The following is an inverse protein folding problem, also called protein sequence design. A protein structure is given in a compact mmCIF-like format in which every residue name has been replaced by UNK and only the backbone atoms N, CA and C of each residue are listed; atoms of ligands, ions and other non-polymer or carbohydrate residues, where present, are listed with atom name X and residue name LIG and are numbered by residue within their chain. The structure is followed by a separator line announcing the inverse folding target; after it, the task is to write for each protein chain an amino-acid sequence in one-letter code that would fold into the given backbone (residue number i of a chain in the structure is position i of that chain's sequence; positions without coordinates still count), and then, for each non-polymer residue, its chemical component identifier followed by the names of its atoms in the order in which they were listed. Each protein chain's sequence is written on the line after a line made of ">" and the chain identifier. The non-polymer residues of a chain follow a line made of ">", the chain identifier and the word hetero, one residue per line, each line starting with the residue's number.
data_IF_253609382489
#
_entry.id   IF_253609382489
#
_cell.length_a   1.000
_cell.length_b   1.000
_cell.length_c   1.000
_cell.angle_alpha   90.00
_cell.angle_beta   90.00
_cell.angle_gamma   90.00
#
_symmetry.space_group_name_H-M   'P 1'
#
loop_
_entity.id
_entity.type
_entity.pdbx_description
1 polymer ?
#
# COMPACT_ATOMS: atom_id res chain seq x y z
N UNK A 1 -9.09 -5.60 -26.31
CA UNK A 1 -7.29 -4.65 -26.84
C UNK A 1 -6.29 -5.09 -25.27
N UNK A 2 -4.95 -4.97 -25.92
CA UNK A 2 -4.33 -5.06 -24.94
C UNK A 2 -3.60 -3.75 -24.84
N UNK A 3 -3.93 -3.16 -23.43
CA UNK A 3 -2.98 -2.04 -23.16
C UNK A 3 -1.45 -2.75 -22.61
N UNK A 4 -0.59 -1.44 -22.85
CA UNK A 4 0.95 -1.91 -22.12
C UNK A 4 0.81 -0.69 -21.15
N UNK A 5 1.39 -0.66 -19.85
CA UNK A 5 1.94 -0.26 -19.32
C UNK A 5 3.51 -0.19 -18.55
N UNK A 6 4.44 1.55 -19.03
CA UNK A 6 5.68 1.18 -18.64
C UNK A 6 6.57 2.54 -18.39
N UNK A 7 7.52 2.59 -17.05
CA UNK A 7 8.04 3.78 -16.36
C UNK A 7 8.79 4.79 -17.35
N UNK A 8 8.68 3.89 -18.85
CA UNK A 8 9.42 5.05 -19.75
C UNK A 8 8.16 5.25 -20.82
N UNK A 9 7.00 5.38 -20.49
CA UNK A 9 5.52 5.57 -21.27
C UNK A 9 5.17 6.93 -20.64
N UNK A 10 3.93 7.24 -21.38
CA UNK A 10 3.29 8.96 -21.14
C UNK A 10 1.81 8.32 -20.90
N UNK A 11 1.09 8.58 -19.97
CA UNK A 11 -0.64 8.61 -19.77
C UNK A 11 -1.56 9.63 -20.88
N UNK A 12 -0.77 10.11 -21.85
CA UNK A 12 -0.59 10.92 -22.76
C UNK A 12 -0.81 9.95 -24.40
N UNK A 13 -0.06 8.71 -24.20
CA UNK A 13 -0.24 7.94 -25.10
C UNK A 13 -1.35 7.16 -25.19
N UNK A 14 -1.26 6.24 -26.32
CA UNK A 14 -2.73 5.39 -26.68
C UNK A 14 -2.64 4.21 -25.85
N UNK A 15 -1.91 3.81 -25.00
CA UNK A 15 -1.52 2.81 -24.22
C UNK A 15 -0.94 0.98 -25.41
N UNK A 16 -0.40 1.23 -26.64
CA UNK A 16 0.26 0.73 -27.02
C UNK A 16 1.88 0.37 -26.60
N UNK A 17 2.03 -0.99 -27.13
CA UNK A 17 3.22 -1.32 -26.79
C UNK A 17 4.19 -0.67 -27.27
N UNK A 18 4.52 -0.49 -27.96
CA UNK A 18 5.38 1.16 -28.91
C UNK A 18 5.13 2.00 -28.04
N UNK A 19 3.71 2.63 -27.24
CA UNK A 19 3.79 3.89 -26.93
C UNK A 19 2.81 3.29 -25.55
N UNK A 20 2.94 3.01 -24.47
CA UNK A 20 2.52 2.59 -23.35
C UNK A 20 2.11 3.66 -22.58
N UNK A 21 1.20 3.69 -21.66
CA UNK A 21 0.77 4.08 -20.34
C UNK A 21 1.66 4.34 -19.36
N UNK A 22 2.20 5.81 -18.65
CA UNK A 22 2.70 5.67 -17.61
C UNK A 22 2.52 5.13 -16.75
N UNK A 23 1.25 5.23 -16.41
CA UNK A 23 0.50 4.38 -14.88
C UNK A 23 -0.47 3.40 -15.00
N UNK A 24 -0.50 2.13 -14.26
CA UNK A 24 -1.57 1.69 -14.25
C UNK A 24 -2.91 2.01 -14.12
N UNK A 25 -2.77 3.38 -13.40
CA UNK A 25 -4.43 4.05 -12.97
C UNK A 25 -4.99 4.48 -14.22
N UNK A 26 -4.22 5.00 -15.21
CA UNK A 26 -4.06 5.06 -16.65
C UNK A 26 -5.06 3.95 -17.29
N UNK A 27 -4.91 2.94 -17.71
CA UNK A 27 -4.83 1.93 -18.17
C UNK A 27 -6.29 1.33 -17.25
N UNK A 28 -6.39 1.11 -15.67
CA UNK A 28 -7.46 0.91 -15.22
C UNK A 28 -9.16 1.53 -15.05
N UNK A 29 -8.54 3.45 -15.48
CA UNK A 29 -9.80 4.51 -15.89
C UNK A 29 -10.18 4.07 -17.52
N UNK A 30 -9.32 3.57 -18.38
CA UNK A 30 -9.65 3.25 -19.71
C UNK A 30 -10.05 2.01 -19.98
N UNK A 31 -9.79 0.92 -19.79
CA UNK A 31 -9.86 -0.80 -19.59
C UNK A 31 -11.40 -1.01 -19.50
N UNK A 32 -11.81 -1.55 -20.84
CA UNK A 32 -13.26 -2.33 -21.09
C UNK A 32 -13.55 -3.97 -20.89
N UNK A 33 -14.49 -4.54 -20.41
CA UNK A 33 -14.73 -5.94 -20.51
C UNK A 33 -14.30 -6.60 -21.80
N UNK A 34 -13.18 -7.49 -21.66
CA UNK A 34 -12.27 -8.15 -22.73
C UNK A 34 -10.71 -7.44 -22.61
N UNK A 35 -10.57 -6.17 -22.08
CA UNK A 35 -9.49 -6.07 -21.91
C UNK A 35 -8.06 -6.50 -21.53
N UNK A 36 -6.67 -6.73 -21.32
CA UNK A 36 -5.93 -7.18 -21.03
C UNK A 36 -4.97 -6.09 -20.52
N UNK A 37 -4.26 -5.54 -19.51
CA UNK A 37 -3.21 -4.42 -19.08
C UNK A 37 -2.17 -5.05 -18.50
N UNK A 38 -1.08 -5.22 -19.60
CA UNK A 38 0.24 -5.66 -19.71
C UNK A 38 0.97 -4.74 -18.86
N UNK A 39 1.78 -5.17 -17.65
CA UNK A 39 2.31 -3.91 -17.05
C UNK A 39 3.81 -4.67 -16.76
N UNK A 40 4.81 -3.52 -17.36
CA UNK A 40 6.45 -3.79 -17.42
C UNK A 40 6.83 -3.61 -16.64
N UNK A 41 8.23 -4.46 -16.16
CA UNK A 41 8.81 -3.91 -15.13
C UNK A 41 9.08 -2.34 -14.41
N UNK A 42 9.35 -2.31 -13.38
CA UNK A 42 9.16 -0.92 -12.46
C UNK A 42 8.57 -1.25 -11.08
N UNK A 43 8.57 -0.04 -10.14
CA UNK A 43 7.64 0.00 -8.75
C UNK A 43 6.94 1.56 -9.32
N UNK A 44 5.96 1.36 -9.64
CA UNK A 44 4.45 1.73 -9.61
C UNK A 44 3.74 2.07 -8.54
N UNK A 45 3.74 3.55 -7.70
CA UNK A 45 3.75 4.05 -6.73
C UNK A 45 2.57 5.08 -6.87
N UNK A 46 1.11 3.66 -6.46
CA UNK A 46 -0.31 4.28 -7.03
C UNK A 46 -0.86 3.02 -5.77
N UNK A 47 -2.14 3.70 -5.95
CA UNK A 47 -3.36 2.72 -5.75
C UNK A 47 -4.49 2.76 -7.12
N UNK A 48 -4.41 1.97 -7.52
CA UNK A 48 -5.06 0.95 -8.69
C UNK A 48 -6.59 0.85 -8.79
N UNK A 49 -7.05 2.04 -9.05
CA UNK A 49 -8.51 1.57 -8.69
C UNK A 49 -9.53 1.63 -10.13
N UNK A 50 -9.85 0.20 -10.59
CA UNK A 50 -10.63 -0.64 -11.57
C UNK A 50 -11.99 0.98 -11.75
N UNK A 51 -11.89 1.21 -12.98
CA UNK A 51 -13.19 2.08 -13.06
C UNK A 51 -14.26 1.17 -13.45
N UNK A 52 -14.29 0.07 -13.98
CA UNK A 52 -15.17 -0.86 -14.89
C UNK A 52 -14.96 -2.12 -14.28
N UNK A 53 -15.60 -2.98 -13.74
CA UNK A 53 -15.58 -4.72 -14.33
C UNK A 53 -15.58 -5.02 -15.39
N UNK A 54 -15.24 -6.65 -15.69
CA UNK A 54 -15.44 -7.20 -16.74
C UNK A 54 -17.09 -8.00 -16.71
N UNK A 55 -17.56 -8.85 -17.92
CA UNK A 55 -18.38 -10.06 -17.82
C UNK A 55 -17.72 -11.30 -17.53
N UNK A 56 -17.99 -12.64 -17.44
CA UNK A 56 -17.91 -13.92 -17.07
C UNK A 56 -17.04 -14.24 -18.41
N UNK A 57 -18.03 -14.10 -19.30
CA UNK A 57 -17.25 -13.99 -20.72
C UNK A 57 -15.84 -13.38 -21.47
N UNK A 58 -16.19 -11.90 -20.57
CA UNK A 58 -15.15 -11.18 -21.39
C UNK A 58 -14.59 -10.33 -19.65
N UNK A 59 -13.28 -11.03 -19.06
CA UNK A 59 -13.38 -9.90 -17.83
C UNK A 59 -12.20 -9.16 -17.92
N UNK A 60 -11.45 -8.00 -17.46
CA UNK A 60 -10.75 -7.31 -17.10
C UNK A 60 -9.39 -8.44 -16.57
N UNK A 61 -8.67 -8.41 -17.38
CA UNK A 61 -6.94 -8.83 -16.98
C UNK A 61 -5.59 -7.68 -16.56
N UNK A 62 -5.87 -7.78 -15.28
CA UNK A 62 -4.42 -6.71 -14.97
C UNK A 62 -3.23 -7.52 -14.94
N UNK A 63 -1.89 -7.89 -15.86
CA UNK A 63 -1.09 -8.85 -15.26
C UNK A 63 0.39 -7.78 -15.47
N UNK A 64 1.32 -8.57 -15.01
CA UNK A 64 2.87 -8.00 -15.42
C UNK A 64 3.32 -8.89 -16.25
N UNK A 65 3.91 -8.31 -17.20
CA UNK A 65 4.74 -9.08 -18.61
C UNK A 65 5.58 -10.15 -17.73
N UNK A 66 5.56 -10.88 -18.43
CA UNK A 66 6.00 -12.53 -18.54
C UNK A 66 7.22 -12.29 -18.43
N UNK A 67 7.93 -12.70 -17.10
CA UNK A 67 9.59 -12.85 -16.48
C UNK A 67 9.77 -11.39 -16.39
N UNK A 68 8.87 -10.16 -15.88
CA UNK A 68 9.42 -8.76 -15.89
C UNK A 68 8.97 -8.80 -14.04
N UNK A 69 9.72 -7.87 -13.63
CA UNK A 69 9.64 -7.75 -12.28
C UNK A 69 8.71 -6.38 -12.22
N UNK A 70 7.44 -6.85 -11.71
CA UNK A 70 6.93 -5.61 -11.34
C UNK A 70 6.12 -5.68 -9.68
N UNK A 71 5.89 -4.31 -8.88
CA UNK A 71 5.97 -3.73 -8.22
C UNK A 71 4.73 -2.59 -7.48
N UNK A 72 3.93 -3.06 -6.73
CA UNK A 72 3.00 -1.64 -6.89
C UNK A 72 2.72 -2.06 -5.49
N UNK A 73 3.50 -0.31 -5.20
CA UNK A 73 3.78 0.09 -3.71
C UNK A 73 2.66 1.41 -3.08
N UNK A 74 1.95 0.97 -1.96
CA UNK A 74 1.73 2.15 -1.07
C UNK A 74 2.50 3.11 -0.35
N UNK A 75 3.77 2.99 -0.29
CA UNK A 75 4.60 4.14 -0.13
C UNK A 75 5.17 4.73 -0.82
N UNK A 76 5.73 5.92 -0.35
CA UNK A 76 6.79 6.79 -1.21
C UNK A 76 8.08 6.71 -0.62
N UNK A 77 9.01 6.77 -1.53
CA UNK A 77 10.40 7.12 -0.58
C UNK A 77 10.71 9.28 0.10
N UNK A 78 11.28 8.86 1.32
CA UNK A 78 11.89 10.08 1.53
C UNK A 78 12.93 10.04 1.80
N UNK A 79 13.89 11.56 1.18
CA UNK A 79 14.79 11.56 0.89
C UNK A 79 14.95 12.57 2.09
N UNK A 80 14.42 13.17 2.60
CA UNK A 80 13.98 14.81 3.48
C UNK A 80 14.70 14.31 5.04
N UNK A 81 15.80 14.04 5.55
CA UNK A 81 15.85 13.89 6.84
C UNK A 81 16.85 14.69 7.18
N UNK A 82 16.52 14.96 8.42
CA UNK A 82 17.05 15.96 9.36
C UNK A 82 17.35 15.23 10.39
N UNK A 83 19.13 15.08 10.97
CA UNK A 83 19.50 14.61 12.18
C UNK A 83 18.75 15.62 13.29
N UNK A 84 18.77 14.69 14.24
CA UNK A 84 18.02 15.39 15.49
C UNK A 84 18.47 14.80 16.87
N UNK A 85 19.50 15.24 17.33
CA UNK A 85 20.49 14.30 18.65
C UNK A 85 20.67 13.20 17.86
N UNK A 86 20.56 12.17 18.86
CA UNK A 86 20.14 10.56 18.32
C UNK A 86 19.97 9.82 17.05
N UNK A 87 18.71 10.43 16.88
CA UNK A 87 17.73 10.34 15.95
C UNK A 87 17.71 11.14 14.80
N UNK A 88 16.52 10.49 14.01
CA UNK A 88 16.31 11.65 12.41
C UNK A 88 15.08 12.00 12.65
N UNK A 89 13.99 12.91 11.91
CA UNK A 89 13.33 13.56 11.86
C UNK A 89 12.78 14.05 10.16
N UNK A 90 11.75 13.82 9.44
CA UNK A 90 11.14 14.55 8.59
C UNK A 90 9.49 15.37 8.61
N UNK A 91 9.68 16.21 8.45
CA UNK A 91 8.50 17.15 8.40
C UNK A 91 8.06 17.14 6.92
N UNK A 92 6.44 16.62 7.00
CA UNK A 92 6.11 16.80 5.42
C UNK A 92 4.34 17.28 5.75
N UNK A 93 4.44 18.40 4.87
CA UNK A 93 3.13 19.29 4.37
C UNK A 93 2.07 17.77 4.58
N UNK A 94 0.64 17.81 5.00
CA UNK A 94 -0.47 17.15 5.29
C UNK A 94 -0.59 17.24 3.73
N UNK A 95 -0.66 17.75 3.07
CA UNK A 95 -0.97 17.85 1.51
C UNK A 95 -0.41 16.84 0.65
N UNK A 96 1.06 16.18 1.31
CA UNK A 96 1.21 15.21 0.36
C UNK A 96 0.22 14.23 0.72
N UNK A 97 -0.29 13.82 1.72
CA UNK A 97 -1.16 13.25 2.06
C UNK A 97 -2.93 12.59 1.01
N UNK A 98 -3.17 13.96 1.08
CA UNK A 98 -4.29 14.17 0.14
C UNK A 98 -5.44 13.93 1.45
N UNK A 99 -6.59 13.55 1.28
CA UNK A 99 -7.38 12.93 1.73
C UNK A 99 -7.28 11.88 2.84
N UNK A 100 -6.47 11.44 3.12
CA UNK A 100 -5.79 9.88 3.72
C UNK A 100 -4.55 10.44 4.08
N UNK A 101 -4.37 10.43 6.25
CA UNK A 101 -2.54 10.38 6.14
C UNK A 101 -2.71 9.23 7.51
N UNK A 102 -2.15 8.62 6.57
CA UNK A 102 -2.24 7.16 7.41
C UNK A 102 -1.24 7.26 9.42
N UNK A 103 -1.01 8.55 9.60
CA UNK A 103 -0.35 8.29 10.53
C UNK A 103 -1.04 9.69 11.57
N UNK A 104 -2.14 9.96 11.39
CA UNK A 104 -3.24 10.41 11.91
C UNK A 104 -4.85 9.63 12.21
N UNK A 105 -4.48 8.79 11.01
CA UNK A 105 -5.53 7.19 11.46
C UNK A 105 -5.54 6.05 12.36
N UNK A 106 -6.09 6.48 13.85
CA UNK A 106 -5.99 5.00 14.21
C UNK A 106 -5.99 3.59 13.91
N UNK A 107 -5.70 2.89 14.00
CA UNK A 107 -5.71 1.48 13.85
C UNK A 107 -6.94 0.89 15.38
N UNK A 108 -7.46 0.36 14.71
CA UNK A 108 -9.03 0.15 15.69
C UNK A 108 -9.48 -1.27 15.21
N UNK A 109 -10.47 -1.59 16.00
CA UNK A 109 -11.13 -2.73 15.68
C UNK A 109 -11.53 -4.17 16.77
N UNK A 110 -12.63 -4.77 16.78
CA UNK A 110 -12.89 -5.89 17.51
C UNK A 110 -11.75 -6.37 17.75
N UNK A 111 -11.54 -7.55 18.85
CA UNK A 111 -10.21 -8.25 19.18
C UNK A 111 -8.80 -8.15 19.00
N UNK A 112 -8.75 -6.26 18.81
CA UNK A 112 -7.33 -5.58 18.17
C UNK A 112 -6.91 -5.42 19.84
N UNK A 113 -6.14 -6.07 20.29
CA UNK A 113 -5.75 -6.31 21.77
C UNK A 113 -4.61 -5.06 21.57
N UNK A 114 -4.21 -3.96 22.06
CA UNK A 114 -3.06 -2.84 22.21
C UNK A 114 -2.65 -3.03 23.10
N UNK A 115 -3.25 -3.50 24.55
CA UNK A 115 -2.22 -3.16 25.77
C UNK A 115 -2.03 -2.10 25.81
N UNK A 116 -3.29 -0.92 25.73
CA UNK A 116 -3.84 0.61 26.41
C UNK A 116 -2.58 1.51 25.21
N UNK A 117 -2.48 0.42 24.26
CA UNK A 117 -1.38 1.63 23.04
C UNK A 117 -1.92 2.00 22.29
N UNK A 118 -1.92 3.43 21.88
CA UNK A 118 -2.16 3.42 20.29
C UNK A 118 -1.49 3.41 19.60
N UNK A 119 -2.27 2.83 17.76
CA UNK A 119 -1.51 2.33 17.11
C UNK A 119 -1.81 2.88 15.52
N UNK A 120 -1.21 3.48 14.73
CA UNK A 120 -1.78 4.54 13.71
C UNK A 120 -1.39 3.26 12.25
N UNK A 121 -2.35 3.95 11.61
CA UNK A 121 -2.23 3.08 9.93
C UNK A 121 -0.60 3.49 9.40
N UNK A 122 0.17 4.73 9.62
CA UNK A 122 1.18 4.82 9.36
C UNK A 122 2.36 3.91 9.53
N UNK A 123 3.52 4.17 8.76
CA UNK A 123 4.41 2.64 9.08
C UNK A 123 5.71 3.48 8.45
N UNK A 124 6.82 3.35 8.56
CA UNK A 124 8.07 3.43 7.90
C UNK A 124 9.36 2.24 7.70
N UNK A 125 9.79 2.37 6.65
CA UNK A 125 10.41 0.79 6.22
C UNK A 125 11.84 1.54 6.18
N UNK A 126 13.02 0.82 6.47
CA UNK A 126 14.41 0.98 5.94
C UNK A 126 14.66 -0.22 5.24
N UNK A 127 15.00 -0.11 3.97
CA UNK A 127 15.38 -1.13 2.76
C UNK A 127 13.93 -2.21 2.34
N UNK A 128 12.96 -1.47 2.95
CA UNK A 128 11.80 -2.51 2.62
C UNK A 128 11.37 -3.10 3.90
N UNK A 129 11.81 -3.05 5.24
CA UNK A 129 11.12 -3.68 6.76
C UNK A 129 10.31 -2.51 7.53
N UNK A 130 9.42 -3.15 7.61
CA UNK A 130 8.90 -2.65 8.53
C UNK A 130 9.36 -1.58 9.88
N UNK A 131 9.94 -0.13 10.42
CA UNK A 131 9.86 -0.31 11.97
C UNK A 131 8.96 -0.62 12.68
N UNK A 132 9.22 -0.45 14.03
CA UNK A 132 8.04 -0.51 15.17
C UNK A 132 7.47 1.05 15.77
N UNK A 133 6.47 1.16 15.39
CA UNK A 133 5.80 2.46 16.15
C UNK A 133 5.87 2.72 17.42
N UNK A 134 6.32 3.65 17.86
CA UNK A 134 6.70 3.78 19.41
C UNK A 134 5.79 4.91 20.08
N UNK A 135 5.66 4.67 20.79
CA UNK A 135 4.47 5.21 22.26
C UNK A 135 4.80 7.29 22.34
N UNK A 136 6.14 7.78 22.00
CA UNK A 136 6.69 9.16 22.43
C UNK A 136 7.94 9.05 21.48
N UNK A 137 8.47 10.65 20.83
CA UNK A 137 9.80 10.83 20.85
C UNK A 137 10.85 10.32 22.02
N UNK A 138 10.89 10.18 22.74
CA UNK A 138 11.41 9.84 23.82
C UNK A 138 11.71 8.00 23.75
N UNK A 139 11.31 7.24 23.50
CA UNK A 139 10.86 6.03 23.02
C UNK A 139 11.43 6.01 21.86
N UNK A 140 11.33 6.83 20.65
CA UNK A 140 12.57 6.81 19.60
C UNK A 140 14.10 6.99 20.19
N UNK A 141 14.11 8.02 21.36
CA UNK A 141 15.02 8.19 21.30
C UNK A 141 16.35 7.27 22.30
N UNK A 142 15.57 6.62 22.92
CA UNK A 142 15.88 5.51 23.90
C UNK A 142 15.20 3.89 23.98
N UNK A 143 15.44 3.58 22.48
CA UNK A 143 14.39 2.61 22.25
C UNK A 143 14.63 0.85 22.90
N UNK A 144 13.95 0.59 23.48
CA UNK A 144 14.10 -0.64 24.65
C UNK A 144 14.02 -2.21 23.37
N UNK A 145 15.17 -3.12 23.29
CA UNK A 145 14.71 -4.26 22.90
C UNK A 145 13.62 -4.89 23.35
N UNK A 146 12.35 -5.23 22.71
CA UNK A 146 11.57 -6.15 22.74
C UNK A 146 11.88 -7.84 22.99
N UNK A 147 11.29 -8.39 23.76
CA UNK A 147 11.78 -9.77 24.15
C UNK A 147 10.62 -10.34 23.14
N UNK A 148 9.61 -9.91 23.02
CA UNK A 148 8.42 -10.33 22.67
C UNK A 148 7.55 -9.92 21.05
N UNK A 149 8.86 -9.87 20.11
CA UNK A 149 8.31 -9.55 19.10
C UNK A 149 9.30 -10.79 18.34
N UNK A 150 8.48 -10.67 17.03
CA UNK A 150 9.19 -11.50 16.34
C UNK A 150 10.00 -11.62 15.97
N UNK A 151 10.99 -10.40 15.79
CA UNK A 151 12.07 -10.00 15.26
C UNK A 151 12.81 -8.83 16.28
N UNK A 152 13.65 -9.45 17.79
CA UNK A 152 13.78 -8.84 19.16
C UNK A 152 15.03 -7.61 18.78
N UNK A 153 15.86 -8.18 17.99
CA UNK A 153 17.16 -7.42 17.23
C UNK A 153 16.85 -6.46 16.40
N UNK A 154 15.57 -6.46 15.51
CA UNK A 154 15.16 -5.57 14.53
C UNK A 154 14.30 -4.08 15.57
N UNK A 155 13.39 -4.38 16.78
CA UNK A 155 12.70 -3.87 17.98
C UNK A 155 13.45 -2.83 18.22
N UNK A 156 14.45 -2.56 17.66
CA UNK A 156 15.16 -0.80 18.74
C UNK A 156 15.05 -0.36 17.06
N UNK A 157 15.07 -0.27 16.16
CA UNK A 157 14.19 0.58 14.91
C UNK A 157 13.17 1.30 14.91
N UNK A 158 13.17 2.15 15.64
CA UNK A 158 11.63 2.82 16.05
C UNK A 158 10.88 4.44 15.15
N UNK A 159 9.77 4.26 14.89
CA UNK A 159 9.44 5.54 14.31
C UNK A 159 7.95 6.19 15.62
N UNK A 160 7.98 7.06 15.47
CA UNK A 160 6.77 7.68 16.20
C UNK A 160 6.56 8.96 15.26
N UNK A 161 5.35 9.48 15.63
CA UNK A 161 4.26 10.68 14.23
C UNK A 161 3.62 11.72 15.29
N UNK A 162 3.88 13.27 14.90
CA UNK A 162 3.40 13.87 15.58
C UNK A 162 2.44 14.55 14.00
N UNK A 163 1.50 14.48 14.62
CA UNK A 163 0.13 15.15 13.40
C UNK A 163 -0.12 16.80 13.53
N UNK A 164 0.18 17.66 13.01
CA UNK A 164 -0.76 18.83 13.56
C UNK A 164 -1.19 19.32 11.95
N UNK A 165 -2.46 20.92 12.22
CA UNK A 165 -3.23 20.91 11.40
C UNK A 165 -2.23 21.38 9.81
N UNK A 166 -1.10 21.35 9.89
CA UNK A 166 -0.27 21.62 8.49
C UNK A 166 0.94 20.62 8.13
N UNK A 167 1.22 20.14 9.16
CA UNK A 167 2.25 19.02 9.12
C UNK A 167 2.20 17.92 9.69
N UNK A 168 3.06 16.50 9.70
CA UNK A 168 2.91 15.49 9.83
C UNK A 168 4.65 14.96 10.04
N UNK A 169 5.05 15.21 11.30
CA UNK A 169 6.75 15.11 11.92
C UNK A 169 6.53 14.15 12.31
N UNK A 170 7.41 12.89 11.23
CA UNK A 170 7.93 11.45 11.71
C UNK A 170 9.21 11.63 12.32
N UNK A 171 9.68 10.93 13.84
CA UNK A 171 10.92 10.86 14.21
C UNK A 171 11.29 9.35 13.99
N UNK A 172 12.65 8.68 13.91
CA UNK A 172 12.52 7.28 13.65
C UNK A 172 14.01 7.33 14.05
N UNK A 173 14.16 6.48 14.57
CA UNK A 173 15.51 6.01 15.19
C UNK A 173 16.10 4.95 14.45
N UNK A 174 17.04 4.91 13.13
CA UNK A 174 17.75 4.01 12.34
C UNK A 174 18.82 3.13 12.64
N UNK A 175 19.03 3.54 13.90
CA UNK A 175 20.35 2.39 15.07
C UNK A 175 21.49 2.56 14.22
N UNK A 176 21.73 3.99 14.23
CA UNK A 176 23.10 4.66 13.49
C UNK A 176 23.63 4.69 12.24
N UNK A 177 22.20 4.22 11.85
CA UNK A 177 22.15 3.99 10.21
C UNK A 177 22.20 5.64 9.36
N UNK A 178 22.48 5.98 8.35
CA UNK A 178 22.34 7.68 7.80
C UNK A 178 20.80 7.52 6.80
N UNK A 179 20.21 7.39 7.11
CA UNK A 179 18.41 6.96 6.33
C UNK A 179 18.62 7.89 4.55
N UNK A 180 19.82 8.61 4.98
CA UNK A 180 19.77 9.40 3.56
C UNK A 180 20.66 8.59 2.45
N UNK A 181 21.50 7.52 3.05
CA UNK A 181 22.44 6.06 2.21
C UNK A 181 21.74 5.02 1.82
N UNK A 182 20.19 5.25 2.69
CA UNK A 182 19.55 3.43 2.67
C UNK A 182 18.00 4.33 1.70
N UNK A 183 16.89 3.07 1.40
CA UNK A 183 15.98 3.56 1.04
C UNK A 183 14.73 3.91 2.53
N UNK A 184 14.47 4.52 2.65
CA UNK A 184 13.67 4.88 3.42
C UNK A 184 12.14 5.50 2.86
N UNK A 185 10.99 4.85 2.85
CA UNK A 185 9.79 4.86 2.82
C UNK A 185 8.77 4.99 4.04
N UNK A 186 7.46 5.55 3.69
CA UNK A 186 6.77 5.45 4.18
C UNK A 186 5.10 5.23 3.72
N UNK A 187 4.30 4.72 4.34
CA UNK A 187 3.10 4.25 3.41
C UNK A 187 2.28 5.43 3.46
N UNK A 188 1.60 5.78 2.49
CA UNK A 188 0.89 6.93 2.16
C UNK A 188 -0.32 6.48 1.50
N UNK A 189 -0.75 5.37 0.98
CA UNK A 189 -1.64 4.55 0.48
C UNK A 189 -2.50 3.84 1.47
N UNK A 190 -3.97 3.63 1.13
CA UNK A 190 -4.78 2.40 2.02
C UNK A 190 -4.77 1.42 1.35
N UNK A 191 -4.67 1.27 -0.33
CA UNK A 191 -4.33 0.08 -0.66
C UNK A 191 -2.91 0.39 -2.08
N UNK A 192 -2.97 -0.99 -2.45
CA UNK A 192 -2.30 -1.07 -3.86
C UNK A 192 -2.84 -1.29 -4.48
N UNK A 193 -4.20 -2.10 -4.59
CA UNK A 193 -5.01 -2.89 -6.17
C UNK A 193 -6.85 -3.11 -5.05
N UNK A 194 -7.57 -1.71 -5.37
CA UNK A 194 -8.49 -1.79 -4.74
C UNK A 194 -9.59 -0.86 -5.78
N UNK A 195 -10.80 -1.69 -5.65
CA UNK A 195 -11.86 -0.46 -6.33
C UNK A 195 -12.67 0.34 -5.62
N UNK A 196 -12.66 1.72 -6.11
CA UNK A 196 -13.00 3.15 -4.98
C UNK A 196 -14.87 2.21 -4.48
N UNK A 197 -15.10 1.62 -5.57
CA UNK A 197 -16.89 1.49 -5.62
C UNK A 197 -17.23 -0.13 -5.64
N UNK A 198 -18.09 -0.75 -5.20
CA UNK A 198 -18.43 -2.06 -5.80
C UNK A 198 -19.01 -2.42 -7.06
N UNK A 199 -19.31 -3.37 -7.43
CA UNK A 199 -19.71 -3.75 -8.61
C UNK A 199 -18.70 -4.06 -9.99
N UNK A 200 -17.27 -4.10 -9.28
CA UNK A 200 -16.80 -3.97 -10.33
C UNK A 200 -15.85 -5.36 -10.20
N UNK A 201 -17.01 -6.36 -10.93
CA UNK A 201 -16.68 -7.91 -11.08
C UNK A 201 -16.04 -8.03 -12.15
N UNK A 202 -15.39 -9.41 -11.74
CA UNK A 202 -15.05 -10.51 -13.08
C UNK A 202 -13.26 -9.31 -13.51
N UNK A 203 -12.99 -9.39 -12.58
CA UNK A 203 -11.56 -8.67 -12.68
C UNK A 203 -10.39 -10.31 -12.40
N UNK A 204 -8.90 -9.95 -13.16
CA UNK A 204 -8.32 -10.54 -13.16
C UNK A 204 -7.28 -10.02 -12.64
N UNK A 205 -6.08 -10.39 -11.59
CA UNK A 205 -5.15 -9.42 -11.18
C UNK A 205 -4.02 -10.57 -11.13
N UNK A 206 -2.60 -10.90 -11.91
CA UNK A 206 -1.88 -12.08 -11.23
C UNK A 206 -0.69 -11.08 -11.91
N UNK A 207 0.47 -11.60 -11.24
CA UNK A 207 1.97 -11.63 -11.40
C UNK A 207 3.22 -10.37 -11.05
N UNK A 208 2.07 -9.56 -9.76
CA UNK A 208 2.46 -8.50 -9.24
C UNK A 208 3.01 -8.96 -7.67
N UNK A 209 4.08 -8.13 -7.26
CA UNK A 209 4.52 -7.73 -5.80
C UNK A 209 3.52 -6.61 -5.30
N UNK A 210 3.24 -6.62 -4.68
CA UNK A 210 2.22 -5.64 -3.92
C UNK A 210 2.60 -5.62 -2.07
N UNK A 211 3.17 -4.20 -1.86
CA UNK A 211 3.49 -3.55 -0.93
C UNK A 211 3.22 -2.80 -0.01
N UNK A 212 3.63 -2.85 1.31
CA UNK A 212 3.28 -1.12 2.01
C UNK A 212 2.28 -0.50 1.97
N UNK A 213 1.02 -1.08 1.93
CA UNK A 213 -0.37 -0.56 2.27
C UNK A 213 -0.87 -0.38 3.41
N UNK A 214 -1.36 1.15 4.07
CA UNK A 214 -1.88 1.07 5.55
C UNK A 214 -3.23 0.81 5.50
N UNK A 215 -3.39 -0.12 5.30
CA UNK A 215 -4.59 -0.96 5.86
C UNK A 215 -5.49 -1.00 7.23
N UNK A 216 -6.55 -1.18 7.63
CA UNK A 216 -7.47 -0.73 8.64
C UNK A 216 -7.46 -2.15 9.18
N UNK A 217 -7.46 -2.51 10.36
CA UNK A 217 -8.22 -3.98 10.89
C UNK A 217 -9.40 -3.83 10.62
N UNK A 218 -10.35 -4.92 10.59
CA UNK A 218 -11.25 -5.00 10.65
C UNK A 218 -12.16 -6.16 11.16
N UNK A 219 -12.90 -6.46 12.42
CA UNK A 219 -13.40 -7.82 12.26
C UNK A 219 -13.84 -8.92 11.22
N UNK A 220 -14.40 -9.84 11.32
CA UNK A 220 -14.98 -10.27 10.44
C UNK A 220 -16.60 -10.49 9.85
N UNK A 221 -17.19 -9.97 10.64
CA UNK A 221 -18.52 -9.27 10.37
C UNK A 221 -18.65 -7.69 10.02
N UNK A 222 -17.31 -6.92 9.82
CA UNK A 222 -16.90 -6.16 9.02
C UNK A 222 -16.52 -5.85 7.60
N UNK A 223 -16.61 -4.62 6.20
CA UNK A 223 -15.62 -4.91 5.66
C UNK A 223 -14.16 -4.63 6.06
N UNK A 224 -13.65 -5.94 5.67
CA UNK A 224 -12.31 -5.97 5.28
C UNK A 224 -11.62 -4.99 4.51
N UNK A 225 -10.78 -4.40 4.74
CA UNK A 225 -9.72 -3.60 3.54
C UNK A 225 -8.64 -4.43 3.59
N UNK A 226 -8.18 -5.37 2.58
CA UNK A 226 -7.04 -5.76 2.25
C UNK A 226 -6.09 -4.52 0.79
N UNK A 227 -4.53 -5.08 1.05
CA UNK A 227 -4.16 -4.25 0.20
C UNK A 227 -4.47 -4.34 -1.02
N UNK A 228 -5.05 -5.71 -1.42
CA UNK A 228 -5.60 -5.94 -2.63
C UNK A 228 -6.98 -6.78 -2.31
N UNK A 229 -8.17 -6.11 -3.14
CA UNK A 229 -9.26 -6.96 -2.93
C UNK A 229 -10.57 -6.50 -3.81
N UNK A 230 -11.76 -7.22 -3.55
CA UNK A 230 -13.24 -6.73 -4.86
C UNK A 230 -14.01 -5.99 -4.70
N UNK A 231 -13.43 -5.19 -3.03
CA UNK A 231 -14.62 -4.87 -2.86
C UNK A 231 -16.50 -4.99 -3.17
N UNK A 232 -16.37 -5.99 -2.33
CA UNK A 232 -17.56 -6.85 -2.16
C UNK A 232 -18.47 -6.97 -4.00
N UNK A 233 -17.43 -6.78 -5.03
CA UNK A 233 -17.25 -7.13 -6.04
C UNK A 233 -17.07 -9.07 -6.20
N UNK A 234 -17.64 -9.53 -7.12
CA UNK A 234 -17.75 -11.01 -7.66
C UNK A 234 -16.91 -11.59 -9.10
N UNK A 235 -16.74 -12.97 -9.12
CA UNK A 235 -16.15 -13.43 -10.17
C UNK A 235 -14.66 -12.75 -10.29
N UNK A 236 -13.96 -12.45 -8.82
CA UNK A 236 -12.27 -11.94 -9.63
C UNK A 236 -11.54 -12.98 -9.69
N UNK A 237 -10.25 -12.93 -9.74
CA UNK A 237 -9.40 -13.82 -9.88
C UNK A 237 -8.05 -13.49 -9.68
N UNK A 238 -7.12 -13.56 -8.20
CA UNK A 238 -6.34 -12.80 -7.51
C UNK A 238 -5.00 -14.30 -6.99
N UNK A 239 -4.26 -14.36 -8.31
CA UNK A 239 -2.95 -15.59 -8.92
C UNK A 239 -1.78 -14.90 -8.69
N UNK A 240 -0.56 -15.69 -8.59
CA UNK A 240 0.49 -16.03 -8.61
C UNK A 240 1.17 -14.75 -8.10
N UNK A 241 0.37 -13.96 -7.24
CA UNK A 241 0.98 -12.66 -6.74
C UNK A 241 1.90 -12.98 -5.83
N UNK A 242 2.96 -11.82 -4.83
CA UNK A 242 3.10 -11.71 -3.67
C UNK A 242 2.82 -10.56 -3.31
N UNK A 243 2.32 -10.86 -2.01
CA UNK A 243 1.81 -9.89 -1.17
C UNK A 243 2.24 -10.09 0.38
N UNK A 244 2.97 -8.44 0.56
CA UNK A 244 3.62 -8.75 1.87
C UNK A 244 3.55 -6.98 2.47
N UNK A 245 4.20 -7.23 3.94
CA UNK A 245 4.30 -5.74 4.49
C UNK A 245 2.79 -4.61 4.23
N UNK A 246 1.83 -5.46 4.51
CA UNK A 246 0.72 -4.37 4.90
C UNK A 246 0.29 -4.23 6.14
N UNK A 247 0.40 -3.05 6.38
CA UNK A 247 -0.25 -2.51 7.74
C UNK A 247 -1.22 -3.72 8.67
N UNK A 248 -2.68 -4.33 7.99
CA UNK A 248 -2.87 -5.56 8.62
C UNK A 248 -3.43 -6.35 7.31
N UNK A 249 -4.52 -6.34 6.73
CA UNK A 249 -4.93 -7.04 5.73
C UNK A 249 -3.89 -7.08 4.18
N UNK A 250 -3.72 -7.91 3.92
CA UNK A 250 -2.99 -8.15 2.84
C UNK A 250 -3.94 -8.46 1.95
N UNK A 251 -4.62 -9.57 1.65
CA UNK A 251 -5.93 -10.34 0.74
C UNK A 251 -7.08 -9.79 1.36
N UNK A 252 -8.33 -9.31 0.90
CA UNK A 252 -9.63 -9.44 1.67
C UNK A 252 -10.62 -9.97 0.31
N UNK A 253 -11.19 -11.03 0.18
CA UNK A 253 -12.39 -10.97 -0.49
C UNK A 253 -13.67 -10.38 -0.51
N UNK A 254 -14.25 -10.27 0.62
CA UNK A 254 -15.37 -10.12 0.89
C UNK A 254 -16.61 -10.84 1.12
N UNK A 255 -17.89 -9.90 0.82
CA UNK A 255 -18.86 -10.77 -0.33
C UNK A 255 -19.45 -10.34 -1.00
N UNK A 256 -19.90 -10.57 -2.36
CA UNK A 256 -20.59 -9.87 -3.10
C UNK A 256 -21.92 -9.32 -2.74
N UNK A 257 -22.11 -7.99 -2.98
CA UNK A 257 -23.16 -6.93 -2.70
C UNK A 257 -24.59 -7.84 -2.67
N UNK A 258 -24.76 -7.97 -3.63
CA UNK A 258 -25.76 -8.05 -4.55
C UNK A 258 -26.53 -9.24 -3.76
N UNK A 259 -26.00 -10.31 -3.41
CA UNK A 259 -26.33 -11.60 -2.59
C UNK A 259 -25.99 -11.75 -1.37
N UNK A 260 -24.90 -11.19 -1.18
CA UNK A 260 -24.09 -11.43 0.62
C UNK A 260 -23.15 -12.51 0.71
N UNK A 261 -23.10 -12.93 -0.34
CA UNK A 261 -22.02 -14.41 -0.58
C UNK A 261 -20.78 -13.97 -1.19
N UNK A 262 -19.80 -14.77 -0.83
CA UNK A 262 -18.16 -14.83 -1.40
C UNK A 262 -19.22 -16.34 -2.93
N UNK A 263 -18.20 -15.04 -3.96
CA UNK A 263 -18.17 -15.93 -5.30
C UNK A 263 -16.99 -16.46 -5.46
#
# INVERSE_FOLDING_TARGET
>A
MNYHVSKTGSDLNPGTESQPFLTISKAAYVAKPGDTITVHEGVYREWVSPKRGGTKAQPIVYQAAEGEKVVIKGSEVITDWEKDGNIWKTVIDNKFFGDFNPYSEVLFGDWLFTKDRVFHLGEVYLDGHAMYEAVSVEEVRNPQKSKTSKEPEFSVYKWYAEVDDRCTTIYANFHGEDPRNGNVEINVRRFCFWPENPGRNYITVRGFIMQHAATQWAPPTALQEGLIGPHWSKGWVIENNIISDSRCCGISLGKEESTGQNE
#
